data_IF_534614716695
#
_entry.id   IF_534614716695
#
_cell.length_a   1.000
_cell.length_b   1.000
_cell.length_c   1.000
_cell.angle_alpha   90.00
_cell.angle_beta   90.00
_cell.angle_gamma   90.00
#
_symmetry.space_group_name_H-M   'P 1'
#
loop_
_entity.id
_entity.type
_entity.pdbx_description
1 polymer ?
#
# COMPACT_ATOMS: atom_id res chain seq x y z
N UNK A 1 26.33 14.70 -1.85
CA UNK A 1 26.51 15.11 -4.05
C UNK A 1 26.42 13.80 -4.18
N UNK A 2 25.56 13.72 -5.65
CA UNK A 2 25.52 12.27 -6.49
C UNK A 2 25.12 13.03 -7.78
N UNK A 3 26.18 12.38 -8.30
CA UNK A 3 26.39 12.23 -10.00
C UNK A 3 25.97 11.09 -10.81
N UNK A 4 24.93 11.44 -11.77
CA UNK A 4 23.63 11.05 -12.60
C UNK A 4 24.03 11.04 -13.71
N UNK A 5 23.87 10.09 -14.96
CA UNK A 5 23.91 10.68 -16.24
C UNK A 5 22.52 11.27 -16.34
N UNK A 6 22.18 12.24 -17.72
CA UNK A 6 21.25 12.51 -17.68
C UNK A 6 20.84 12.46 -19.43
N UNK A 7 19.37 11.93 -19.52
CA UNK A 7 19.62 11.87 -21.00
C UNK A 7 18.63 13.37 -21.29
N UNK A 8 18.83 13.94 -22.36
CA UNK A 8 17.96 15.23 -23.61
C UNK A 8 17.07 14.60 -23.73
N UNK A 9 15.64 14.80 -23.76
CA UNK A 9 14.59 14.26 -24.51
C UNK A 9 14.72 15.66 -25.72
N UNK A 10 13.32 15.30 -26.17
CA UNK A 10 13.07 15.93 -27.73
C UNK A 10 12.27 17.02 -27.50
N UNK A 11 11.90 16.87 -26.28
CA UNK A 11 11.07 18.26 -25.51
C UNK A 11 12.22 19.60 -24.86
N UNK A 12 13.32 19.09 -25.14
CA UNK A 12 14.55 19.75 -24.25
C UNK A 12 14.72 19.52 -22.83
N UNK A 13 13.60 18.70 -22.32
CA UNK A 13 13.65 18.76 -20.91
C UNK A 13 15.26 17.73 -20.43
N UNK A 14 15.38 17.21 -19.15
CA UNK A 14 16.25 16.10 -19.18
C UNK A 14 15.83 14.97 -18.15
N UNK A 15 15.69 14.03 -18.33
CA UNK A 15 15.53 13.06 -17.94
C UNK A 15 16.87 11.78 -17.03
N UNK A 16 17.04 12.03 -15.91
CA UNK A 16 17.82 11.44 -14.81
C UNK A 16 18.02 10.19 -14.76
N UNK A 17 18.73 9.59 -15.15
CA UNK A 17 19.10 7.65 -15.08
C UNK A 17 20.14 7.22 -14.30
N UNK A 18 19.73 7.02 -12.65
CA UNK A 18 20.80 6.68 -11.82
C UNK A 18 20.74 4.85 -11.70
N UNK A 19 21.85 4.55 -11.95
CA UNK A 19 22.19 3.43 -12.11
C UNK A 19 22.38 2.50 -10.48
N UNK A 20 22.91 3.44 -9.68
CA UNK A 20 23.00 3.08 -8.26
C UNK A 20 21.58 1.98 -7.97
N UNK A 21 20.72 2.30 -8.37
CA UNK A 21 19.49 2.05 -7.86
C UNK A 21 18.48 0.76 -8.97
N UNK A 22 19.33 0.46 -9.69
CA UNK A 22 18.64 -0.68 -11.06
C UNK A 22 18.83 -2.31 -10.32
N UNK A 23 19.89 -2.39 -9.37
CA UNK A 23 19.59 -4.00 -9.00
C UNK A 23 18.04 -3.76 -8.09
N UNK A 24 17.66 -2.93 -7.49
CA UNK A 24 16.42 -2.75 -6.43
C UNK A 24 15.59 -2.58 -6.68
N UNK A 25 15.08 -1.60 -7.74
CA UNK A 25 13.92 -1.32 -8.61
C UNK A 25 13.90 -0.91 -9.71
N UNK A 26 12.59 -0.98 -10.60
CA UNK A 26 12.36 -1.24 -11.85
C UNK A 26 12.60 0.38 -12.30
N UNK A 27 12.65 1.50 -11.76
CA UNK A 27 12.82 2.35 -12.02
C UNK A 27 14.42 2.92 -12.93
N UNK A 28 14.66 3.57 -13.80
CA UNK A 28 15.79 4.20 -14.43
C UNK A 28 16.07 5.07 -13.61
N UNK A 29 16.16 5.67 -12.53
CA UNK A 29 16.41 6.72 -12.01
C UNK A 29 15.32 6.82 -10.07
N UNK A 30 16.31 7.10 -9.36
CA UNK A 30 15.56 7.03 -8.09
C UNK A 30 14.67 8.18 -8.05
N UNK A 31 13.06 7.48 -7.77
CA UNK A 31 11.94 8.51 -7.36
C UNK A 31 12.27 9.02 -5.87
N UNK A 32 12.91 8.69 -5.21
CA UNK A 32 13.77 9.08 -3.83
C UNK A 32 14.17 10.52 -3.81
N UNK A 33 14.58 11.10 -5.21
CA UNK A 33 15.57 12.11 -5.57
C UNK A 33 14.88 12.65 -6.01
N UNK A 34 13.33 12.42 -6.42
CA UNK A 34 12.44 13.36 -6.86
C UNK A 34 12.50 15.22 -6.02
N UNK A 35 12.11 16.09 -6.84
CA UNK A 35 11.95 17.40 -6.72
C UNK A 35 13.83 17.78 -6.11
N UNK A 36 14.74 17.56 -6.54
CA UNK A 36 16.14 17.74 -5.40
C UNK A 36 16.43 18.66 -7.50
N UNK A 37 17.16 20.03 -7.01
CA UNK A 37 17.99 20.87 -7.62
C UNK A 37 19.10 20.04 -8.05
N UNK A 38 19.32 20.09 -9.26
CA UNK A 38 20.89 19.64 -10.18
C UNK A 38 21.51 20.13 -11.08
N UNK A 39 22.10 20.44 -11.34
CA UNK A 39 22.90 20.77 -12.29
C UNK A 39 23.48 20.29 -13.83
N UNK A 40 22.53 20.11 -15.09
CA UNK A 40 23.46 19.47 -16.19
C UNK A 40 24.65 20.29 -16.47
N UNK A 41 25.57 19.00 -16.49
CA UNK A 41 26.71 18.82 -17.38
C UNK A 41 26.56 19.16 -18.86
N UNK A 42 26.45 20.18 -19.50
CA UNK A 42 26.10 20.51 -20.40
C UNK A 42 27.35 21.08 -21.03
N UNK A 43 27.99 21.08 -22.23
CA UNK A 43 29.25 22.32 -23.16
C UNK A 43 28.63 23.40 -23.02
N UNK A 44 27.53 23.75 -23.51
CA UNK A 44 27.01 24.95 -23.64
C UNK A 44 26.60 25.93 -22.12
N UNK A 45 26.84 25.35 -21.11
CA UNK A 45 26.63 25.24 -19.44
C UNK A 45 24.63 25.44 -19.40
N UNK A 46 24.10 25.46 -18.25
CA UNK A 46 22.89 25.23 -18.09
C UNK A 46 22.78 26.03 -16.40
N UNK A 47 21.29 26.17 -16.46
CA UNK A 47 20.89 26.64 -15.36
C UNK A 47 20.43 25.71 -13.72
N UNK A 48 20.65 25.57 -13.09
CA UNK A 48 19.73 24.41 -11.85
C UNK A 48 18.11 23.86 -12.33
N UNK A 49 18.53 22.50 -12.83
CA UNK A 49 16.87 22.35 -13.27
C UNK A 49 16.87 21.56 -11.75
N UNK A 50 15.43 21.07 -11.82
CA UNK A 50 14.60 20.37 -10.73
C UNK A 50 14.37 19.13 -11.50
N UNK A 51 14.37 17.97 -10.50
CA UNK A 51 14.20 16.59 -10.98
C UNK A 51 12.68 16.35 -10.76
N UNK A 52 12.06 15.38 -11.90
CA UNK A 52 10.82 15.69 -12.27
C UNK A 52 9.81 14.67 -10.75
N UNK A 53 8.92 14.70 -10.35
CA UNK A 53 8.27 13.93 -9.76
C UNK A 53 7.44 12.93 -10.38
N UNK A 54 8.02 11.80 -9.66
CA UNK A 54 7.26 10.28 -10.59
C UNK A 54 5.87 10.36 -10.17
N UNK A 55 4.84 9.93 -10.88
CA UNK A 55 3.24 9.46 -10.91
C UNK A 55 3.17 8.89 -9.42
N UNK A 56 2.44 8.94 -8.99
CA UNK A 56 1.67 8.08 -7.40
C UNK A 56 1.36 6.67 -7.74
N UNK A 57 0.98 6.53 -9.25
CA UNK A 57 0.36 5.09 -10.04
C UNK A 57 1.65 4.32 -10.38
N UNK A 58 3.22 4.91 -10.18
CA UNK A 58 4.51 4.36 -10.75
C UNK A 58 5.07 3.56 -9.25
N UNK A 59 4.31 3.92 -8.10
CA UNK A 59 4.90 3.51 -6.56
C UNK A 59 3.41 2.98 -5.93
N UNK A 60 2.54 2.41 -6.46
CA UNK A 60 0.78 1.68 -6.01
C UNK A 60 1.36 0.85 -4.82
N UNK A 61 0.44 0.91 -3.73
CA UNK A 61 0.64 0.13 -2.86
C UNK A 61 -1.14 -0.22 -2.54
N UNK A 62 -1.45 -1.86 -3.09
CA UNK A 62 -2.77 -2.04 -2.87
C UNK A 62 -2.96 -3.79 -2.09
N UNK A 63 -4.25 -3.59 -1.54
CA UNK A 63 -5.09 -4.69 -0.64
C UNK A 63 -6.39 -4.67 -1.54
N UNK A 64 -6.26 -6.08 -1.77
CA UNK A 64 -7.38 -6.34 -2.17
C UNK A 64 -7.95 -7.66 -1.03
N UNK A 65 -9.08 -7.28 -0.41
CA UNK A 65 -9.70 -8.50 0.73
C UNK A 65 -10.71 -9.11 0.16
N UNK A 66 -10.86 -10.16 0.10
CA UNK A 66 -12.29 -10.96 0.39
C UNK A 66 -12.74 -11.82 1.47
N UNK A 67 -13.37 -11.45 2.59
CA UNK A 67 -13.88 -12.27 3.63
C UNK A 67 -15.32 -12.22 3.73
N UNK A 68 -15.23 -13.15 4.15
CA UNK A 68 -16.51 -14.01 5.14
C UNK A 68 -16.63 -13.64 7.06
N UNK A 69 -17.80 -13.29 7.20
CA UNK A 69 -17.96 -12.91 8.56
C UNK A 69 -18.71 -13.73 9.11
N UNK A 70 -18.85 -14.46 10.30
CA UNK A 70 -19.84 -15.57 10.70
C UNK A 70 -20.60 -14.97 12.09
N UNK A 71 -21.52 -15.79 12.26
CA UNK A 71 -22.67 -15.46 13.61
C UNK A 71 -21.82 -15.36 14.93
N UNK A 72 -20.65 -15.92 14.93
CA UNK A 72 -20.13 -16.19 16.13
C UNK A 72 -19.03 -14.96 16.15
N UNK A 73 -18.68 -13.83 15.37
CA UNK A 73 -17.66 -13.08 14.99
C UNK A 73 -16.29 -13.79 14.28
N UNK A 74 -16.27 -14.68 13.96
CA UNK A 74 -14.95 -15.09 13.12
C UNK A 74 -15.09 -14.86 11.53
N UNK A 75 -14.00 -14.24 11.50
CA UNK A 75 -13.28 -13.63 10.22
C UNK A 75 -12.89 -14.50 9.61
N UNK A 76 -12.89 -14.80 8.11
CA UNK A 76 -12.41 -16.30 7.42
C UNK A 76 -12.33 -15.41 5.89
N UNK A 77 -10.75 -15.50 5.15
CA UNK A 77 -10.88 -14.74 3.77
C UNK A 77 -9.36 -15.28 3.37
N UNK A 78 -9.49 -13.85 2.42
CA UNK A 78 -7.66 -13.97 1.72
C UNK A 78 -7.92 -12.48 1.26
N UNK A 79 -6.29 -12.34 1.22
CA UNK A 79 -6.37 -10.66 0.90
C UNK A 79 -5.07 -10.97 0.09
N UNK A 80 -5.25 -10.04 -1.03
CA UNK A 80 -3.64 -10.20 -1.96
C UNK A 80 -3.06 -8.68 -2.13
N UNK A 81 -2.05 -8.64 -1.60
CA UNK A 81 -0.81 -7.21 -1.45
C UNK A 81 -0.84 -7.50 -2.73
N UNK A 82 -0.54 -6.18 -3.60
CA UNK A 82 0.18 -5.89 -5.16
C UNK A 82 0.84 -4.45 -5.04
N UNK A 83 2.35 -4.57 -5.10
CA UNK A 83 3.08 -3.48 -4.90
C UNK A 83 3.65 -3.19 -5.92
N UNK A 84 4.21 -1.77 -6.40
CA UNK A 84 4.83 -1.22 -7.78
C UNK A 84 5.98 -0.14 -6.77
N UNK A 85 7.31 0.24 -7.80
CA UNK A 85 7.91 1.12 -7.65
C UNK A 85 8.80 0.78 -5.79
N UNK A 86 8.51 2.18 -5.67
CA UNK A 86 9.19 2.74 -4.27
C UNK A 86 8.51 1.19 -3.36
N UNK A 87 6.91 1.33 -3.15
CA UNK A 87 6.53 0.30 -2.85
C UNK A 87 6.73 -1.19 -2.62
N UNK A 88 7.13 -1.87 -3.91
CA UNK A 88 7.99 -3.15 -3.86
C UNK A 88 8.81 -3.40 -4.08
N UNK A 89 9.76 -2.20 -3.98
CA UNK A 89 11.07 -2.48 -3.20
C UNK A 89 11.19 -2.37 -1.46
N UNK A 90 10.24 -2.05 -1.00
CA UNK A 90 10.05 -2.10 -0.01
C UNK A 90 9.06 -3.46 1.21
N UNK A 91 8.42 -3.84 0.23
CA UNK A 91 7.93 -5.15 0.51
C UNK A 91 9.01 -6.23 0.38
N UNK A 92 10.01 -6.09 -0.93
CA UNK A 92 10.93 -7.04 -1.25
C UNK A 92 11.94 -7.45 -0.38
N UNK A 93 11.83 -6.57 0.13
CA UNK A 93 13.34 -6.21 2.00
C UNK A 93 12.66 -7.46 2.94
N UNK A 94 11.56 -7.91 2.96
CA UNK A 94 11.36 -8.89 3.58
C UNK A 94 12.05 -9.91 3.28
N UNK A 95 11.55 -10.67 1.78
CA UNK A 95 12.55 -11.26 0.96
C UNK A 95 14.33 -11.40 0.94
N UNK A 96 14.52 -10.00 1.39
CA UNK A 96 16.01 -9.92 0.57
C UNK A 96 16.73 -9.79 2.34
N UNK A 97 16.44 -9.01 3.04
CA UNK A 97 17.02 -8.61 4.63
C UNK A 97 16.86 -10.35 5.08
N UNK A 98 16.23 -11.33 5.15
CA UNK A 98 15.66 -12.19 5.79
C UNK A 98 16.40 -13.54 5.38
N UNK A 99 16.06 -14.78 6.36
CA UNK A 99 16.57 -15.92 5.56
C UNK A 99 15.03 -16.08 5.49
N UNK A 100 15.36 -16.90 4.07
CA UNK A 100 13.81 -17.86 3.51
C UNK A 100 13.24 -18.42 4.56
N UNK A 101 13.18 -19.29 5.48
CA UNK A 101 12.56 -19.78 6.67
C UNK A 101 11.78 -18.65 7.44
N UNK A 102 12.42 -17.64 7.65
CA UNK A 102 11.41 -16.43 7.92
C UNK A 102 10.41 -15.76 7.77
N UNK A 103 10.16 -15.83 6.35
CA UNK A 103 9.37 -15.44 5.28
C UNK A 103 7.98 -15.32 6.08
N UNK A 104 7.73 -16.76 6.11
CA UNK A 104 6.44 -17.05 6.73
C UNK A 104 5.89 -16.38 7.41
N UNK A 105 7.20 -16.55 8.73
CA UNK A 105 6.72 -15.34 10.36
C UNK A 105 6.74 -14.21 10.17
N UNK A 106 7.89 -13.53 9.17
CA UNK A 106 6.82 -12.12 8.86
C UNK A 106 5.83 -11.56 8.11
N UNK A 107 5.17 -12.69 7.60
CA UNK A 107 4.03 -12.87 6.92
C UNK A 107 3.21 -13.26 8.14
N UNK A 108 3.29 -13.97 8.88
CA UNK A 108 2.41 -14.68 9.73
C UNK A 108 2.12 -13.43 11.06
N UNK A 109 3.37 -12.10 11.17
CA UNK A 109 3.23 -11.25 12.36
C UNK A 109 2.59 -9.66 12.10
N UNK A 110 2.20 -9.97 10.53
CA UNK A 110 1.38 -9.16 10.07
C UNK A 110 0.13 -8.85 10.31
N UNK A 111 -0.44 -10.31 10.64
CA UNK A 111 -1.71 -10.80 10.90
C UNK A 111 -1.53 -10.48 12.34
N UNK A 112 -0.73 -11.15 13.32
CA UNK A 112 -0.56 -11.37 14.97
C UNK A 112 -0.62 -9.63 15.26
N UNK A 113 -0.76 -8.42 13.96
CA UNK A 113 -0.51 -7.22 14.80
C UNK A 113 -2.07 -6.66 14.57
N UNK A 114 -2.61 -7.40 13.88
CA UNK A 114 -4.44 -6.96 13.97
C UNK A 114 -5.28 -7.84 14.79
N UNK A 115 -4.67 -9.33 15.50
CA UNK A 115 -5.45 -9.78 16.45
C UNK A 115 -4.43 -11.02 16.99
N UNK A 116 -4.06 -11.17 17.93
CA UNK A 116 -3.58 -12.34 18.63
C UNK A 116 -3.71 -14.05 18.70
N UNK A 117 -5.06 -13.88 18.30
CA UNK A 117 -5.62 -14.80 17.54
C UNK A 117 -5.75 -15.34 16.22
N UNK A 118 -5.64 -14.45 15.65
CA UNK A 118 -5.45 -14.53 13.87
C UNK A 118 -4.38 -15.86 13.35
N UNK A 119 -4.80 -16.58 12.54
CA UNK A 119 -4.50 -17.42 12.45
C UNK A 119 -3.85 -17.51 10.58
N UNK A 120 -2.36 -17.79 10.39
CA UNK A 120 -2.31 -17.53 8.72
C UNK A 120 -2.73 -19.05 8.33
N UNK A 121 -3.48 -19.07 7.47
CA UNK A 121 -3.58 -20.50 6.83
C UNK A 121 -2.57 -21.26 6.07
N UNK A 122 -2.52 -20.18 5.16
CA UNK A 122 -2.08 -20.08 3.81
C UNK A 122 -0.89 -18.72 3.98
N UNK A 123 -0.20 -18.57 2.68
CA UNK A 123 0.70 -17.62 2.02
C UNK A 123 1.29 -17.70 0.90
N UNK A 124 1.30 -17.44 -0.61
CA UNK A 124 1.41 -17.15 -1.24
C UNK A 124 2.25 -16.08 -2.02
N UNK A 125 3.40 -16.19 -2.59
CA UNK A 125 4.02 -14.75 -3.02
C UNK A 125 4.57 -15.32 -4.31
N UNK A 126 4.63 -14.14 -5.18
CA UNK A 126 5.39 -14.04 -6.38
C UNK A 126 6.21 -14.51 -6.61
N UNK A 127 6.90 -15.64 -7.95
CA UNK A 127 7.75 -16.33 -8.27
C UNK A 127 9.02 -15.31 -8.36
N UNK A 128 10.58 -15.76 -7.64
CA UNK A 128 11.61 -14.37 -7.64
C UNK A 128 11.33 -13.38 -6.54
N UNK A 129 10.70 -13.63 -5.20
CA UNK A 129 10.26 -12.75 -4.53
C UNK A 129 11.67 -11.23 -4.40
N UNK A 130 13.41 -12.16 -4.29
CA UNK A 130 14.35 -11.13 -4.44
C UNK A 130 14.95 -10.88 -5.02
N UNK A 131 14.12 -10.72 -6.73
CA UNK A 131 14.44 -9.84 -7.90
C UNK A 131 13.16 -8.83 -8.16
N UNK A 132 14.29 -7.89 -7.73
CA UNK A 132 13.99 -6.26 -7.98
C UNK A 132 13.63 -6.32 -9.08
N UNK A 133 14.14 -7.01 -10.32
CA UNK A 133 13.67 -6.43 -11.66
C UNK A 133 12.84 -7.79 -12.43
N UNK A 134 12.04 -8.06 -11.33
CA UNK A 134 10.54 -8.82 -11.68
C UNK A 134 9.46 -8.40 -12.11
N UNK A 135 8.47 -9.05 -12.05
CA UNK A 135 7.40 -8.24 -12.19
C UNK A 135 6.73 -8.04 -10.40
N UNK A 136 6.00 -6.76 -11.03
CA UNK A 136 5.43 -6.38 -9.63
C UNK A 136 5.19 -7.34 -8.19
N UNK A 137 5.90 -7.27 -7.18
CA UNK A 137 5.22 -8.13 -6.18
C UNK A 137 3.88 -8.52 -6.30
N UNK A 138 3.30 -9.72 -5.79
CA UNK A 138 2.16 -10.28 -5.04
C UNK A 138 2.05 -11.23 -3.96
N UNK A 139 1.49 -10.95 -3.49
CA UNK A 139 1.51 -11.42 -2.21
C UNK A 139 -0.27 -11.73 -1.41
N UNK A 140 -0.61 -13.10 -1.66
CA UNK A 140 -1.83 -13.83 -1.04
C UNK A 140 -1.97 -14.81 0.12
N UNK A 141 -2.57 -13.64 1.15
CA UNK A 141 -2.71 -14.83 2.34
C UNK A 141 -4.03 -14.97 2.57
N UNK A 142 -4.30 -16.73 3.38
CA UNK A 142 -5.30 -17.09 3.71
C UNK A 142 -5.25 -17.00 5.22
N UNK A 143 -6.28 -16.62 5.71
CA UNK A 143 -6.19 -16.31 7.11
C UNK A 143 -7.62 -16.70 7.87
N UNK A 144 -7.36 -16.95 9.25
CA UNK A 144 -9.53 -16.84 10.08
C UNK A 144 -8.69 -16.11 11.33
N UNK A 145 -9.55 -15.53 11.79
CA UNK A 145 -9.45 -14.31 13.35
C UNK A 145 -10.31 -14.74 13.59
N UNK A 146 -10.19 -15.57 14.64
CA UNK A 146 -11.80 -15.77 16.04
C UNK A 146 -12.03 -14.58 16.60
N UNK A 147 -13.25 -13.96 16.90
CA UNK A 147 -13.22 -13.38 17.96
C UNK A 147 -13.21 -11.98 16.88
N UNK A 148 -13.04 -11.70 16.27
CA UNK A 148 -12.64 -10.62 15.17
C UNK A 148 -14.24 -9.49 15.28
N UNK A 149 -15.45 -9.67 15.43
CA UNK A 149 -16.42 -8.72 15.60
C UNK A 149 -16.67 -8.78 16.99
N UNK A 150 -16.65 -7.78 17.25
CA UNK A 150 -17.52 -7.75 19.07
C UNK A 150 -19.43 -7.58 18.61
N UNK A 151 -19.48 -8.86 19.33
CA UNK A 151 -20.92 -9.43 19.36
C UNK A 151 -21.63 -8.46 20.12
N UNK A 152 -23.06 -7.86 20.33
CA UNK A 152 -24.05 -7.39 21.09
C UNK A 152 -25.33 -8.44 20.66
N UNK A 153 -26.64 -7.96 21.25
CA UNK A 153 -27.50 -8.71 21.55
C UNK A 153 -28.10 -8.70 19.93
N UNK A 154 -28.21 -7.89 19.71
CA UNK A 154 -29.05 -7.45 18.16
C UNK A 154 -27.98 -6.57 17.10
N UNK A 155 -26.65 -6.72 16.99
CA UNK A 155 -25.53 -6.21 16.59
C UNK A 155 -24.27 -6.66 16.30
N UNK A 156 -23.55 -6.25 15.39
CA UNK A 156 -22.48 -6.54 15.74
C UNK A 156 -21.27 -5.58 14.80
N UNK A 157 -20.26 -5.26 15.88
CA UNK A 157 -19.26 -4.11 15.50
C UNK A 157 -17.94 -4.78 14.99
N UNK A 158 -17.17 -4.26 14.27
CA UNK A 158 -15.65 -4.91 13.85
C UNK A 158 -15.77 -3.35 12.90
N UNK A 159 -13.48 -3.33 12.75
CA UNK A 159 -13.16 -2.52 12.00
C UNK A 159 -12.88 -3.49 10.72
N UNK A 160 -12.95 -2.61 9.47
CA UNK A 160 -12.60 -3.52 8.51
C UNK A 160 -10.92 -4.03 8.43
N UNK A 161 -10.41 -5.01 8.10
CA UNK A 161 -9.31 -5.80 8.32
C UNK A 161 -7.98 -4.64 7.41
N UNK A 162 -8.70 -3.93 6.39
CA UNK A 162 -7.64 -3.07 5.31
C UNK A 162 -7.63 -2.01 6.41
N UNK A 163 -8.36 -1.85 7.17
CA UNK A 163 -8.14 -0.23 8.40
C UNK A 163 -7.23 -0.64 9.18
N UNK A 164 -6.87 -1.96 9.83
CA UNK A 164 -5.78 -1.95 10.63
C UNK A 164 -4.18 -1.99 10.25
N UNK A 165 -4.16 -0.90 9.69
CA UNK A 165 -2.55 -0.44 9.10
C UNK A 165 -1.66 -1.68 8.77
N UNK A 166 -2.07 -2.38 8.17
CA UNK A 166 -1.23 -3.39 7.32
C UNK A 166 -0.22 -2.70 6.58
N UNK A 167 0.99 -3.13 6.76
CA UNK A 167 2.25 -3.32 5.86
C UNK A 167 2.44 -1.14 5.95
N UNK A 168 1.81 -0.64 7.18
CA UNK A 168 1.78 0.71 7.23
C UNK A 168 3.24 1.52 6.85
N UNK A 169 4.53 0.83 7.03
CA UNK A 169 6.06 1.63 6.68
C UNK A 169 6.00 1.71 5.16
N UNK A 170 4.83 0.88 4.21
CA UNK A 170 5.10 0.87 2.91
C UNK A 170 4.23 2.05 2.53
N UNK A 171 2.88 1.99 3.17
CA UNK A 171 1.85 3.34 2.97
C UNK A 171 2.64 4.64 2.69
N UNK A 172 3.18 4.90 4.25
CA UNK A 172 4.06 6.05 3.91
C UNK A 172 5.44 6.05 4.65
N UNK A 173 6.60 6.92 4.51
CA UNK A 173 7.49 7.29 5.13
C UNK A 173 7.21 8.10 5.86
N UNK A 174 6.66 9.29 6.39
CA UNK A 174 6.48 10.04 6.83
C UNK A 174 5.36 9.39 8.10
N UNK A 175 6.13 9.49 9.30
CA UNK A 175 5.77 9.73 10.54
C UNK A 175 5.26 11.11 10.94
N UNK A 176 4.24 11.20 11.07
CA UNK A 176 3.53 12.75 11.26
C UNK A 176 3.35 12.39 12.47
N UNK A 177 3.90 13.09 13.51
CA UNK A 177 3.16 13.59 14.74
C UNK A 177 1.85 14.46 14.31
N UNK A 178 0.36 13.81 14.96
CA UNK A 178 -0.65 14.32 14.93
C UNK A 178 -0.82 15.54 16.25
N UNK A 179 -0.47 14.94 17.10
CA UNK A 179 -0.52 16.04 18.19
C UNK A 179 -0.06 17.00 18.65
N UNK A 180 0.95 17.33 17.40
CA UNK A 180 1.69 18.69 17.62
C UNK A 180 0.92 19.84 17.75
N UNK A 181 0.68 20.87 18.30
CA UNK A 181 -0.98 21.66 17.89
C UNK A 181 -0.46 22.57 16.65
N UNK A 182 0.43 22.73 16.52
CA UNK A 182 1.25 24.08 15.04
C UNK A 182 2.36 23.42 15.04
N UNK A 183 2.36 22.89 13.29
CA UNK A 183 3.74 22.82 12.43
C UNK A 183 4.59 24.19 12.15
N UNK A 184 5.83 24.01 12.89
CA UNK A 184 6.75 25.40 12.16
C UNK A 184 7.30 24.89 11.05
N UNK A 185 7.17 23.98 10.30
CA UNK A 185 7.97 23.64 9.63
C UNK A 185 7.41 22.23 8.39
N UNK A 186 7.17 22.79 7.10
CA UNK A 186 6.96 22.08 6.05
C UNK A 186 7.45 20.48 6.18
N UNK A 187 6.82 19.22 5.75
CA UNK A 187 7.28 18.36 5.81
C UNK A 187 7.55 17.91 3.77
N UNK A 188 8.09 16.78 3.47
CA UNK A 188 8.39 16.13 2.37
C UNK A 188 8.44 14.63 1.98
N UNK A 189 7.49 13.64 1.54
CA UNK A 189 7.57 12.45 1.52
C UNK A 189 8.63 11.90 0.56
N UNK A 190 9.26 10.91 0.61
CA UNK A 190 10.65 10.92 -0.07
C UNK A 190 9.90 10.50 -1.60
N UNK A 191 8.52 10.13 -2.04
CA UNK A 191 8.09 9.40 -2.74
C UNK A 191 6.35 9.76 -2.90
N UNK A 192 6.21 10.13 -4.29
CA UNK A 192 4.42 10.28 -4.47
C UNK A 192 3.78 8.81 -4.15
N UNK A 193 2.70 8.59 -3.63
CA UNK A 193 2.41 6.97 -3.60
C UNK A 193 0.93 6.81 -3.98
N UNK A 194 0.66 5.90 -4.37
CA UNK A 194 -0.93 5.59 -4.83
C UNK A 194 -1.61 4.63 -3.72
N UNK A 195 -2.28 4.41 -2.50
CA UNK A 195 -1.97 3.45 -1.67
C UNK A 195 -4.19 3.09 -2.00
N UNK A 196 -4.22 2.07 -2.30
CA UNK A 196 -5.88 1.53 -2.32
C UNK A 196 -5.86 0.11 -1.75
N UNK A 197 -6.98 0.38 -0.46
CA UNK A 197 -7.49 -1.17 -0.13
C UNK A 197 -8.95 -1.15 -0.44
N UNK A 198 -9.22 -2.19 -0.50
CA UNK A 198 -10.41 -2.50 -1.03
C UNK A 198 -10.98 -3.98 -0.46
N UNK A 199 -11.97 -3.95 0.33
CA UNK A 199 -12.54 -5.13 1.13
C UNK A 199 -13.91 -4.99 1.05
N UNK A 200 -14.04 -6.70 0.78
CA UNK A 200 -15.46 -7.22 0.34
C UNK A 200 -15.71 -8.15 1.67
N UNK A 201 -16.59 -7.88 2.65
CA UNK A 201 -17.27 -8.31 3.65
C UNK A 201 -18.25 -8.99 3.52
N UNK A 202 -18.44 -10.39 3.63
CA UNK A 202 -19.23 -11.13 3.29
C UNK A 202 -19.77 -11.16 4.75
N UNK A 203 -21.88 -11.05 5.03
CA UNK A 203 -22.16 -10.57 6.59
C UNK A 203 -22.82 -11.87 6.63
N UNK A 204 -22.80 -12.25 7.79
CA UNK A 204 -23.89 -13.34 8.12
C UNK A 204 -25.64 -12.98 7.76
N UNK A 205 -26.11 -14.27 7.29
CA UNK A 205 -27.67 -14.27 7.17
C UNK A 205 -28.54 -13.12 7.94
N UNK A 206 -29.18 -12.55 8.17
CA UNK A 206 -30.24 -11.38 8.70
C UNK A 206 -29.02 -10.44 9.24
N UNK A 207 -28.05 -10.25 8.96
CA UNK A 207 -27.19 -8.90 9.22
C UNK A 207 -27.48 -7.82 8.48
N UNK A 208 -27.06 -6.70 8.22
CA UNK A 208 -27.15 -4.98 7.54
C UNK A 208 -26.15 -4.49 7.90
N UNK A 209 -25.97 -3.79 6.67
CA UNK A 209 -24.93 -2.45 7.52
C UNK A 209 -26.10 -1.48 8.00
N UNK A 210 -25.55 -0.85 9.14
CA UNK A 210 -26.90 0.48 9.45
C UNK A 210 -26.34 1.57 9.44
N UNK A 211 -25.51 1.98 8.68
CA UNK A 211 -24.82 3.52 7.92
C UNK A 211 -23.77 2.80 6.83
N UNK A 212 -24.04 3.82 5.67
CA UNK A 212 -22.92 3.92 4.88
C UNK A 212 -22.22 5.12 4.93
N UNK A 213 -20.63 5.07 4.90
CA UNK A 213 -19.82 6.33 5.32
C UNK A 213 -19.28 6.66 4.01
N UNK A 214 -19.18 7.80 3.65
CA UNK A 214 -18.75 8.18 2.50
C UNK A 214 -17.32 9.57 3.27
N UNK A 215 -16.29 9.40 3.02
CA UNK A 215 -15.26 10.72 2.82
C UNK A 215 -14.22 11.34 2.06
N UNK A 216 -14.28 12.26 1.82
CA UNK A 216 -13.49 12.63 0.57
C UNK A 216 -12.54 14.00 0.83
N UNK A 217 -11.19 13.60 1.07
CA UNK A 217 -10.87 14.80 0.88
C UNK A 217 -9.77 15.39 0.13
N UNK A 218 -9.70 16.42 -0.53
CA UNK A 218 -8.87 16.93 -1.02
C UNK A 218 -7.71 18.06 -0.82
N UNK A 219 -6.60 17.94 -0.84
CA UNK A 219 -5.29 18.67 -0.84
C UNK A 219 -4.57 18.94 -1.56
N UNK A 220 -3.09 20.09 -1.78
CA UNK A 220 -1.87 20.26 -3.25
C UNK A 220 -1.26 19.35 -2.40
N UNK A 221 -1.23 18.22 -1.29
CA UNK A 221 -0.30 17.33 -1.02
C UNK A 221 -0.98 16.53 -1.04
N UNK A 222 -2.06 15.65 -0.81
CA UNK A 222 -2.61 14.33 -0.68
C UNK A 222 -4.40 14.54 -0.69
N UNK A 223 -4.75 13.35 -1.94
CA UNK A 223 -6.16 13.45 -1.64
C UNK A 223 -6.57 12.12 -1.13
N UNK A 224 -7.48 11.80 -0.39
CA UNK A 224 -8.37 10.82 0.16
C UNK A 224 -9.81 10.48 -0.25
N UNK A 225 -9.96 9.12 -0.80
CA UNK A 225 -11.35 8.89 -1.17
C UNK A 225 -11.46 7.46 0.04
N UNK A 226 -12.80 7.63 0.25
CA UNK A 226 -13.25 6.30 1.47
C UNK A 226 -14.33 6.51 1.18
N UNK A 227 -15.05 5.11 1.14
CA UNK A 227 -16.36 4.50 1.26
C UNK A 227 -16.84 3.07 1.86
N UNK A 228 -17.93 3.25 2.69
CA UNK A 228 -18.58 1.76 3.49
C UNK A 228 -19.90 1.43 2.46
N UNK A 229 -20.17 0.88 1.87
CA UNK A 229 -21.62 0.76 1.62
C UNK A 229 -21.84 -0.88 1.36
N UNK A 230 -23.26 -1.12 1.05
CA UNK A 230 -23.85 -2.51 0.91
C UNK A 230 -23.75 -2.73 -0.69
N UNK A 231 -23.02 -4.00 -1.08
CA UNK A 231 -22.96 -4.67 -2.27
C UNK A 231 -24.58 -5.02 -2.45
N UNK A 232 -25.29 -5.04 -3.44
CA UNK A 232 -26.20 -5.64 -3.69
C UNK A 232 -25.81 -6.24 -4.48
N UNK A 233 -25.44 -7.76 -4.63
CA UNK A 233 -25.14 -8.73 -5.86
C UNK A 233 -26.32 -9.65 -6.41
N UNK A 234 -27.35 -9.65 -5.81
CA UNK A 234 -28.75 -9.84 -6.74
C UNK A 234 -30.01 -9.49 -5.90
N UNK A 235 -31.26 -9.05 -7.06
CA UNK A 235 -32.35 -8.81 -5.86
C UNK A 235 -33.12 -10.62 -5.90
N UNK A 236 -33.11 -10.83 -4.11
CA UNK A 236 -33.81 -11.73 -3.95
C UNK A 236 -34.94 -12.35 -4.99
N UNK A 237 -35.28 -13.54 -5.21
CA UNK A 237 -36.45 -13.63 -5.75
C UNK A 237 -37.73 -13.55 -5.31
N UNK A 238 -37.88 -12.92 -3.70
CA UNK A 238 -38.88 -12.22 -2.82
C UNK A 238 -39.19 -11.29 -3.19
N UNK A 239 -38.31 -10.45 -3.80
CA UNK A 239 -39.00 -8.98 -4.13
C UNK A 239 -39.63 -8.57 -5.29
N UNK A 240 -39.84 -9.76 -5.94
CA UNK A 240 -40.70 -9.79 -7.26
C UNK A 240 -42.00 -9.92 -7.41
#
# INVERSE_FOLDING_TARGET
NHCVAVVKLSNGTYMPLDPTWVPFCRELWSSAEQQQNYLPGVPEGSDLCITPVSAPENHYFRIKANNKLDKNGKLTGQFTLTAEGQSDLNIRRIFTTGWQSDWKNSMESQLLSISPKAKLLKVDWSKNPKDYQAAPIKITFWYEIPDYAIIGNDEMALVPLTMHGLYDQVRSYLRIDTDIPERQYGFKDGCSRLVELDETIQLPQGYRLVQSVEDNRKSPAADFEGYICLLYTSPSPRDA
#
